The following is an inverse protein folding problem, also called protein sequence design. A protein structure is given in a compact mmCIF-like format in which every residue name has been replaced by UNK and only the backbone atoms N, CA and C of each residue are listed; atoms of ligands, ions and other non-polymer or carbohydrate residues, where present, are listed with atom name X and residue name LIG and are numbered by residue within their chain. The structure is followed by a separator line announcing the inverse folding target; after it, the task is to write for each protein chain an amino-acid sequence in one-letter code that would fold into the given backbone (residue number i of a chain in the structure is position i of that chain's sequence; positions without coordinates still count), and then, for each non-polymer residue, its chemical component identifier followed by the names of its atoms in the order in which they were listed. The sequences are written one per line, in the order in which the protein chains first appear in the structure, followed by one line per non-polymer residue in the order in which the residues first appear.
data_IF_266795624306
#
_entry.id   IF_266795624306
#
_cell.length_a   1.000
_cell.length_b   1.000
_cell.length_c   1.000
_cell.angle_alpha   90.00
_cell.angle_beta   90.00
_cell.angle_gamma   90.00
#
_symmetry.space_group_name_H-M   'P 1'
#
loop_
_entity.id
_entity.type
_entity.pdbx_description
1 polymer ?
#
# COMPACT_ATOMS: atom_id res chain seq x y z
N UNK A 1 2.08 10.58 -3.96
CA UNK A 1 0.57 11.00 -3.86
C UNK A 1 0.34 12.11 -2.67
N UNK A 2 0.58 13.06 -2.76
CA UNK A 2 0.29 14.42 -1.72
C UNK A 2 -0.90 14.22 -0.91
N UNK A 3 -1.22 13.04 0.11
CA UNK A 3 -2.32 12.67 0.09
C UNK A 3 -2.64 13.38 1.50
N UNK A 4 -1.93 14.32 2.28
CA UNK A 4 -3.07 14.94 3.34
C UNK A 4 -4.48 15.76 3.12
N UNK A 5 -4.51 15.98 1.87
CA UNK A 5 -5.75 16.59 1.98
C UNK A 5 -6.69 15.61 0.40
N UNK A 6 -6.23 14.90 0.81
CA UNK A 6 -7.15 13.96 -0.59
C UNK A 6 -8.53 13.99 -0.82
N UNK A 7 -8.88 15.16 -0.98
CA UNK A 7 -10.79 14.93 -1.27
C UNK A 7 -11.13 14.28 -2.72
N UNK A 8 -11.62 13.24 -2.46
CA UNK A 8 -12.86 12.75 -3.74
C UNK A 8 -13.97 13.66 -3.36
N UNK A 9 -14.17 14.93 -4.29
CA UNK A 9 -15.27 15.29 -4.77
C UNK A 9 -16.38 14.62 -5.44
N UNK A 10 -16.14 13.70 -6.29
CA UNK A 10 -17.32 12.51 -6.43
C UNK A 10 -18.13 12.04 -5.14
N UNK A 11 -16.92 11.32 -4.58
CA UNK A 11 -17.55 10.61 -3.20
C UNK A 11 -18.73 11.68 -2.33
N UNK A 12 -17.33 13.17 -1.98
CA UNK A 12 -18.29 13.69 -1.28
C UNK A 12 -19.76 14.21 -1.79
N UNK A 13 -19.65 14.16 -3.41
CA UNK A 13 -20.90 14.78 -3.96
C UNK A 13 -22.29 13.89 -4.20
N UNK A 14 -21.73 12.78 -4.06
CA UNK A 14 -22.44 11.42 -4.28
C UNK A 14 -22.91 11.28 -3.01
N UNK A 15 -21.97 10.83 -2.22
CA UNK A 15 -22.54 10.08 -1.41
C UNK A 15 -22.41 10.79 0.16
N UNK A 16 -21.88 11.67 0.10
CA UNK A 16 -21.19 12.70 1.74
C UNK A 16 -20.02 12.21 2.71
N UNK A 17 -19.53 11.32 1.50
CA UNK A 17 -18.34 10.22 1.94
C UNK A 17 -16.69 10.77 1.96
N UNK A 18 -16.28 10.34 2.64
CA UNK A 18 -15.07 10.86 2.81
C UNK A 18 -13.75 10.10 2.44
N UNK A 19 -13.57 9.75 1.08
CA UNK A 19 -12.33 8.34 0.85
C UNK A 19 -10.62 8.88 1.96
N UNK A 20 -10.61 10.47 2.28
CA UNK A 20 -9.74 10.09 3.66
C UNK A 20 -9.72 9.41 5.16
N UNK A 21 -11.09 9.19 5.34
CA UNK A 21 -12.11 9.39 6.46
C UNK A 21 -12.11 7.10 6.11
N UNK A 22 -11.73 6.82 5.49
CA UNK A 22 -11.96 5.42 4.92
C UNK A 22 -13.26 4.78 4.35
N UNK A 23 -14.06 6.19 4.01
CA UNK A 23 -15.28 5.79 3.75
C UNK A 23 -15.84 6.59 2.45
N UNK A 24 -14.30 5.92 1.38
CA UNK A 24 -14.99 6.52 0.04
C UNK A 24 -16.36 5.59 -0.84
N UNK A 25 -17.14 6.43 -0.96
CA UNK A 25 -18.00 5.59 -1.47
C UNK A 25 -17.97 5.23 -3.20
N UNK A 26 -16.41 4.95 -3.73
CA UNK A 26 -16.24 4.43 -4.84
C UNK A 26 -17.05 5.04 -6.41
N UNK A 27 -17.10 6.20 -6.19
CA UNK A 27 -17.82 6.54 -7.38
C UNK A 27 -17.16 6.29 -8.90
N UNK A 28 -15.39 5.92 -8.75
CA UNK A 28 -14.96 5.90 -10.18
C UNK A 28 -15.34 4.35 -10.56
N UNK A 29 -15.49 3.77 -9.36
CA UNK A 29 -16.11 2.15 -9.57
C UNK A 29 -17.82 1.72 -10.11
N UNK A 30 -18.10 3.11 -10.07
CA UNK A 30 -19.59 2.74 -10.41
C UNK A 30 -19.59 2.41 -11.71
N UNK A 31 -20.75 1.86 -12.54
CA UNK A 31 -21.79 1.95 -13.97
C UNK A 31 -22.21 3.74 -14.25
N UNK A 32 -21.73 3.80 -15.48
CA UNK A 32 -22.28 4.94 -15.74
C UNK A 32 -22.92 5.01 -17.55
N UNK A 33 -24.35 5.53 -17.19
CA UNK A 33 -24.66 5.78 -18.88
C UNK A 33 -24.11 7.00 -19.29
N UNK A 34 -23.62 6.79 -20.66
CA UNK A 34 -22.75 8.29 -21.38
C UNK A 34 -22.72 7.77 -23.18
N UNK A 35 -23.14 8.89 -23.31
CA UNK A 35 -23.58 8.44 -24.81
C UNK A 35 -24.01 7.19 -25.56
N UNK A 36 -25.42 7.42 -25.18
CA UNK A 36 -25.72 5.89 -25.30
C UNK A 36 -25.33 4.81 -25.28
N UNK A 37 -24.12 4.42 -24.73
CA UNK A 37 -23.90 3.47 -23.85
C UNK A 37 -24.12 3.13 -22.85
N UNK A 38 -24.57 1.80 -22.68
CA UNK A 38 -25.32 1.85 -20.85
C UNK A 38 -24.16 0.79 -20.16
N UNK A 39 -24.23 1.08 -18.97
CA UNK A 39 -23.69 0.10 -18.18
C UNK A 39 -21.98 -0.29 -18.24
N UNK A 40 -21.34 0.96 -18.47
CA UNK A 40 -20.11 1.15 -18.34
C UNK A 40 -19.06 1.25 -17.65
N UNK A 41 -18.49 1.26 -17.49
CA UNK A 41 -17.27 1.53 -16.02
C UNK A 41 -16.00 2.83 -16.59
N UNK A 42 -16.24 3.86 -17.54
CA UNK A 42 -15.78 4.88 -17.98
C UNK A 42 -14.83 5.68 -16.89
N UNK A 43 -14.65 5.38 -15.35
CA UNK A 43 -13.37 5.75 -14.75
C UNK A 43 -12.79 4.84 -13.94
N UNK A 44 -13.32 3.09 -14.03
CA UNK A 44 -12.69 2.40 -12.99
C UNK A 44 -11.13 1.96 -13.99
N UNK A 45 -10.07 2.35 -13.38
CA UNK A 45 -9.23 1.91 -13.95
C UNK A 45 -8.54 0.93 -13.63
N UNK A 46 -7.56 -0.07 -14.02
CA UNK A 46 -7.14 -1.01 -13.74
C UNK A 46 -5.85 -0.85 -12.72
N UNK A 47 -5.30 -1.47 -11.65
CA UNK A 47 -4.50 -1.14 -10.62
C UNK A 47 -3.02 -0.91 -11.41
N UNK A 48 -2.16 0.16 -10.76
CA UNK A 48 -1.08 0.55 -11.11
C UNK A 48 -0.18 -0.55 -10.50
N UNK A 49 0.65 -1.36 -11.45
CA UNK A 49 1.88 -1.76 -10.53
C UNK A 49 3.25 -1.84 -11.81
N UNK A 50 4.12 -1.27 -10.68
CA UNK A 50 5.17 -0.54 -11.16
C UNK A 50 6.53 -1.29 -10.74
N UNK A 51 6.28 -3.12 -10.54
CA UNK A 51 7.39 -3.66 -10.10
C UNK A 51 8.43 -4.26 -10.84
N UNK A 52 7.90 -3.81 -12.62
CA UNK A 52 9.16 -4.20 -13.60
C UNK A 52 9.75 -2.70 -13.64
N UNK A 53 9.74 -1.70 -12.72
CA UNK A 53 10.29 -0.44 -13.32
C UNK A 53 10.86 0.16 -12.10
N UNK A 54 10.76 -0.91 -11.03
CA UNK A 54 11.89 -0.41 -9.71
C UNK A 54 13.46 -0.05 -9.91
N UNK A 55 13.76 -0.64 -10.50
CA UNK A 55 15.27 -0.07 -11.21
C UNK A 55 15.60 1.21 -11.42
N UNK A 56 14.33 1.82 -12.69
CA UNK A 56 14.09 2.77 -13.43
C UNK A 56 13.40 4.28 -12.16
N UNK A 57 12.89 3.50 -11.48
CA UNK A 57 12.86 4.56 -10.16
C UNK A 57 14.05 4.63 -9.84
N UNK A 58 13.92 3.97 -9.20
CA UNK A 58 15.39 4.12 -7.94
C UNK A 58 17.01 5.05 -9.03
N UNK A 59 16.59 4.94 -10.25
CA UNK A 59 17.83 5.88 -11.04
C UNK A 59 17.34 6.64 -10.89
N UNK A 60 15.87 7.43 -10.95
CA UNK A 60 15.51 8.93 -11.17
C UNK A 60 15.10 9.06 -10.18
N UNK A 61 16.03 8.50 -8.89
CA UNK A 61 16.26 9.28 -7.51
C UNK A 61 15.19 9.00 -6.57
N UNK A 62 13.72 8.40 -7.10
CA UNK A 62 13.10 7.78 -6.38
C UNK A 62 12.89 7.14 -4.88
N UNK A 63 13.54 7.89 -3.89
CA UNK A 63 13.82 6.99 -2.32
C UNK A 63 13.19 6.01 -1.92
N UNK A 64 11.65 6.10 -2.17
CA UNK A 64 10.75 4.81 -1.71
C UNK A 64 8.87 4.92 -2.24
N UNK A 65 8.65 3.90 -2.54
CA UNK A 65 7.67 3.45 -3.04
C UNK A 65 6.67 3.29 -2.16
N UNK A 66 4.95 4.19 -2.45
CA UNK A 66 3.92 3.67 -1.62
C UNK A 66 3.15 2.88 -1.60
N UNK A 67 2.64 1.60 -1.48
CA UNK A 67 1.91 0.65 -1.25
C UNK A 67 0.45 1.02 -0.67
N UNK A 68 -0.33 1.09 -1.78
CA UNK A 68 -1.73 1.66 -1.39
C UNK A 68 -2.84 0.34 -1.22
N UNK A 69 -3.17 0.53 0.31
CA UNK A 69 -3.77 -0.45 0.85
C UNK A 69 -5.01 -0.14 1.48
N UNK A 70 -5.55 0.58 1.93
CA UNK A 70 -6.50 0.92 2.84
C UNK A 70 -7.84 0.43 2.76
N UNK A 71 -7.74 0.21 1.49
CA UNK A 71 -9.41 -0.75 1.52
C UNK A 71 -9.27 -2.38 1.18
N UNK A 72 -7.86 -2.35 1.38
CA UNK A 72 -7.41 -4.02 1.01
C UNK A 72 -7.33 -5.19 2.69
N UNK A 73 -7.45 -6.36 2.27
CA UNK A 73 -7.03 -7.22 3.39
C UNK A 73 -5.30 -7.04 3.76
N UNK A 74 -4.92 -7.46 4.82
CA UNK A 74 -3.61 -7.70 5.47
C UNK A 74 -2.59 -8.14 4.44
N UNK A 75 -3.49 -9.36 3.93
CA UNK A 75 -2.61 -10.33 3.70
C UNK A 75 -2.24 -9.51 1.50
N UNK A 76 -2.93 -8.88 1.34
CA UNK A 76 -2.70 -8.04 0.23
C UNK A 76 -1.49 -7.43 0.74
N UNK A 77 -1.51 -6.32 1.61
CA UNK A 77 -0.57 -5.57 1.54
C UNK A 77 0.97 -6.80 1.79
N UNK A 78 1.01 -7.79 2.93
CA UNK A 78 2.07 -8.91 2.86
C UNK A 78 2.54 -9.47 1.39
N UNK A 79 1.47 -9.89 0.79
CA UNK A 79 2.24 -10.40 -0.61
C UNK A 79 2.94 -9.11 -1.55
N UNK A 80 2.06 -7.76 -1.56
CA UNK A 80 2.80 -6.98 -2.92
C UNK A 80 3.71 -7.14 -2.01
N UNK A 81 4.22 -6.90 -0.45
CA UNK A 81 5.07 -6.24 0.50
C UNK A 81 6.51 -7.23 0.16
N UNK A 82 6.37 -8.25 0.46
CA UNK A 82 7.31 -9.09 0.21
C UNK A 82 7.74 -9.12 -1.50
N UNK A 83 6.75 -9.42 -2.77
CA UNK A 83 7.29 -8.65 -3.93
C UNK A 83 8.18 -7.52 -4.31
N UNK A 84 8.03 -6.85 -3.55
CA UNK A 84 9.05 -5.46 -4.25
C UNK A 84 9.86 -5.69 -3.35
N UNK A 85 9.99 -5.86 -1.97
CA UNK A 85 11.05 -6.27 -0.94
C UNK A 85 11.86 -7.01 -1.64
N UNK A 86 11.81 -7.98 -2.17
CA UNK A 86 12.77 -9.27 -2.73
C UNK A 86 13.37 -8.66 -4.13
N UNK A 87 12.42 -7.94 -4.81
CA UNK A 87 13.13 -6.86 -5.99
C UNK A 87 13.94 -6.04 -5.69
N UNK A 88 13.48 -4.90 -4.81
CA UNK A 88 14.33 -4.26 -4.41
C UNK A 88 15.75 -4.50 -3.93
N UNK A 89 15.76 -5.55 -3.02
CA UNK A 89 16.80 -6.07 -2.32
C UNK A 89 17.73 -6.78 -3.47
N UNK A 90 16.90 -7.62 -4.26
CA UNK A 90 17.52 -8.49 -5.53
C UNK A 90 18.27 -7.56 -6.54
N UNK A 91 17.68 -6.47 -6.95
CA UNK A 91 17.70 -5.73 -7.82
C UNK A 91 17.74 -6.07 -9.03
N UNK A 92 16.00 -6.66 -9.57
CA UNK A 92 15.43 -7.57 -10.51
C UNK A 92 14.00 -7.15 -10.36
N UNK A 93 14.19 -7.51 -11.77
CA UNK A 93 12.29 -7.31 -12.39
C UNK A 93 11.76 -8.83 -11.41
N UNK A 94 10.29 -8.57 -11.25
CA UNK A 94 9.58 -9.34 -10.32
C UNK A 94 9.60 -10.88 -11.60
N UNK A 95 9.98 -12.15 -11.41
CA UNK A 95 9.30 -13.69 -11.63
C UNK A 95 7.70 -13.57 -12.34
N UNK A 96 7.89 -14.24 -13.56
CA UNK A 96 6.21 -14.86 -13.69
C UNK A 96 5.36 -14.88 -13.13
N UNK A 97 6.04 -16.02 -11.58
CA UNK A 97 4.92 -16.41 -10.58
C UNK A 97 4.55 -15.40 -9.46
N UNK A 98 5.94 -14.24 -9.23
CA UNK A 98 5.52 -13.28 -8.22
C UNK A 98 4.38 -11.85 -9.23
N UNK A 99 4.71 -11.90 -10.90
CA UNK A 99 3.24 -10.95 -11.27
C UNK A 99 2.27 -12.02 -11.38
N UNK A 100 1.93 -13.38 -11.39
CA UNK A 100 0.77 -13.75 -10.95
C UNK A 100 0.10 -13.26 -9.79
N UNK A 101 1.34 -13.96 -8.13
CA UNK A 101 0.81 -13.84 -7.04
C UNK A 101 0.45 -11.68 -6.81
N UNK A 102 0.75 -11.11 -7.76
CA UNK A 102 0.63 -9.78 -7.67
C UNK A 102 -1.00 -9.55 -7.89
N UNK A 103 -1.32 -10.22 -9.55
CA UNK A 103 -2.23 -10.17 -10.18
C UNK A 103 -3.44 -11.13 -9.06
N UNK A 104 -3.26 -11.82 -8.27
CA UNK A 104 -4.11 -12.52 -7.66
C UNK A 104 -4.43 -11.88 -6.10
N UNK A 105 -3.13 -11.69 -5.51
CA UNK A 105 -3.81 -10.70 -4.94
C UNK A 105 -4.43 -9.52 -4.81
N UNK A 106 -4.37 -8.58 -5.69
CA UNK A 106 -5.85 -7.87 -6.77
C UNK A 106 -5.69 -6.94 -7.78
N UNK A 107 -6.10 -7.61 -9.20
CA UNK A 107 -6.09 -6.80 -10.21
C UNK A 107 -7.51 -6.59 -10.91
N UNK A 108 -7.70 -5.69 -11.63
CA UNK A 108 -8.75 -5.37 -12.35
C UNK A 108 -8.63 -5.29 -13.81
N UNK A 109 -8.76 -6.83 -14.22
CA UNK A 109 -8.08 -7.64 -15.52
C UNK A 109 -7.12 -6.76 -15.55
N UNK A 110 -6.16 -7.29 -14.89
CA UNK A 110 -4.54 -6.96 -15.06
C UNK A 110 -4.14 -5.13 -14.59
N UNK A 111 -2.92 -5.05 -14.87
CA UNK A 111 -2.14 -4.01 -14.05
C UNK A 111 -2.15 -2.84 -15.76
N UNK A 112 -1.91 -1.59 -15.28
CA UNK A 112 -1.44 -0.84 -16.20
C UNK A 112 -0.80 0.02 -15.61
N UNK A 113 0.75 0.50 -16.46
CA UNK A 113 1.83 1.34 -16.38
C UNK A 113 1.66 2.79 -17.09
N UNK A 114 0.46 2.88 -17.93
CA UNK A 114 -0.03 4.28 -18.50
C UNK A 114 0.58 5.36 -17.92
N UNK A 115 0.37 5.59 -16.96
CA UNK A 115 0.96 7.03 -16.49
C UNK A 115 2.48 7.20 -16.16
N UNK A 116 2.80 5.86 -16.32
CA UNK A 116 4.85 5.71 -16.18
C UNK A 116 5.05 6.45 -17.23
N UNK A 117 4.65 5.49 -19.05
CA UNK A 117 4.87 5.29 -19.69
C UNK A 117 4.30 6.31 -20.41
N UNK A 118 3.34 7.38 -20.13
CA UNK A 118 2.85 8.13 -20.84
C UNK A 118 1.72 7.73 -21.78
N UNK A 119 1.25 6.54 -21.88
CA UNK A 119 0.30 5.51 -22.80
C UNK A 119 -1.27 5.91 -21.97
N UNK A 120 -1.69 6.99 -22.32
CA UNK A 120 -3.12 7.25 -21.72
C UNK A 120 -4.19 6.66 -22.91
N UNK A 121 -5.01 5.98 -22.13
CA UNK A 121 -6.27 5.30 -23.14
C UNK A 121 -6.94 4.77 -22.45
N UNK A 122 -8.28 3.87 -23.64
CA UNK A 122 -9.11 2.86 -22.99
C UNK A 122 -8.61 1.80 -22.10
N UNK A 123 -7.25 1.31 -22.50
CA UNK A 123 -6.58 0.12 -21.95
C UNK A 123 -6.28 0.16 -20.52
N UNK A 124 -6.36 1.28 -20.42
CA UNK A 124 -6.37 1.68 -18.94
C UNK A 124 -7.20 1.22 -18.20
N UNK A 125 -8.33 1.03 -18.69
CA UNK A 125 -9.44 0.76 -17.67
C UNK A 125 -10.17 -0.88 -17.66
N UNK A 126 -10.74 -1.18 -16.76
CA UNK A 126 -10.82 -2.21 -15.87
C UNK A 126 -11.68 -2.25 -14.55
N UNK A 127 -12.29 -3.51 -14.79
CA UNK A 127 -13.19 -3.79 -13.62
C UNK A 127 -13.16 -5.32 -13.14
N UNK A 128 -12.96 -5.59 -11.54
CA UNK A 128 -12.99 -6.15 -10.90
C UNK A 128 -13.85 -7.88 -11.03
N UNK A 129 -13.77 -8.76 -11.37
CA UNK A 129 -14.68 -10.00 -11.50
C UNK A 129 -15.29 -9.76 -9.88
N UNK A 130 -16.50 -10.30 -9.85
CA UNK A 130 -17.12 -10.19 -8.65
C UNK A 130 -17.05 -11.78 -8.26
N UNK A 131 -16.49 -12.92 -8.57
CA UNK A 131 -16.09 -14.23 -7.48
C UNK A 131 -15.08 -14.09 -6.83
N UNK A 132 -15.16 -14.32 -5.62
CA UNK A 132 -14.35 -15.03 -5.06
C UNK A 132 -13.05 -15.98 -5.89
N UNK A 133 -11.79 -15.75 -5.71
CA UNK A 133 -10.87 -16.65 -6.32
C UNK A 133 -10.31 -17.21 -5.41
N UNK A 134 -10.72 -18.77 -5.64
CA UNK A 134 -10.15 -19.94 -4.72
C UNK A 134 -8.42 -20.10 -4.28
N UNK A 135 -8.01 -19.52 -5.55
CA UNK A 135 -6.40 -19.46 -5.74
C UNK A 135 -6.01 -18.32 -4.84
N UNK A 136 -6.54 -16.98 -4.74
CA UNK A 136 -6.04 -16.19 -4.30
C UNK A 136 -6.64 -16.29 -2.64
N UNK A 137 -7.55 -17.24 -1.93
CA UNK A 137 -7.63 -17.18 -0.62
C UNK A 137 -6.68 -18.39 -0.17
N UNK A 138 -6.18 -19.42 -0.87
CA UNK A 138 -4.95 -20.44 -0.66
C UNK A 138 -3.86 -19.36 -0.50
N UNK A 139 -3.76 -18.41 -1.54
CA UNK A 139 -2.31 -17.68 -1.20
C UNK A 139 -2.39 -16.61 0.11
N UNK A 140 -3.43 -16.22 0.09
CA UNK A 140 -3.58 -15.34 1.77
C UNK A 140 -3.23 -16.20 2.75
N UNK A 141 -3.67 -17.45 2.80
CA UNK A 141 -4.17 -18.42 3.80
C UNK A 141 -2.49 -18.45 4.28
N UNK A 142 -1.63 -18.69 3.31
CA UNK A 142 -0.43 -18.88 3.58
C UNK A 142 0.55 -17.58 3.60
N UNK A 143 -0.15 -16.21 2.65
CA UNK A 143 0.69 -15.37 3.36
C UNK A 143 0.18 -14.87 5.19
N UNK A 144 -1.06 -15.32 5.70
CA UNK A 144 -1.26 -15.20 6.97
C UNK A 144 -0.57 -15.58 7.55
N UNK A 145 -0.44 -17.23 7.39
CA UNK A 145 0.80 -18.10 8.21
C UNK A 145 2.24 -17.53 8.75
N UNK A 146 2.46 -16.62 7.49
CA UNK A 146 3.75 -15.71 7.76
C UNK A 146 3.74 -15.03 8.65
N UNK A 147 3.13 -14.39 8.93
CA UNK A 147 3.05 -13.25 9.73
C UNK A 147 1.91 -13.67 11.07
N UNK A 148 1.27 -14.52 11.33
CA UNK A 148 0.46 -14.86 12.47
C UNK A 148 1.68 -14.91 13.61
N UNK A 149 2.70 -15.35 13.89
CA UNK A 149 3.91 -15.25 14.73
C UNK A 149 4.17 -14.48 15.24
N UNK A 150 3.57 -13.30 15.25
CA UNK A 150 3.66 -12.39 15.57
C UNK A 150 5.25 -11.56 14.86
N UNK A 151 5.86 -10.47 15.39
CA UNK A 151 7.12 -9.51 15.35
C UNK A 151 7.94 -10.69 14.81
N UNK A 152 8.49 -10.56 13.81
CA UNK A 152 9.81 -11.09 13.81
C UNK A 152 11.21 -10.67 13.72
N UNK A 153 11.00 -9.51 13.30
CA UNK A 153 12.32 -8.77 13.76
C UNK A 153 12.11 -7.59 14.82
N UNK A 154 12.67 -7.71 16.43
CA UNK A 154 12.75 -7.15 17.48
C UNK A 154 14.03 -7.03 17.46
N UNK A 155 14.37 -5.33 17.79
CA UNK A 155 15.60 -4.88 18.04
C UNK A 155 15.21 -4.83 19.19
N UNK A 156 16.57 -5.44 20.47
CA UNK A 156 15.95 -5.73 21.87
C UNK A 156 16.82 -4.27 22.17
N UNK A 157 16.43 -3.52 23.14
CA UNK A 157 16.19 -2.11 23.77
C UNK A 157 16.26 -1.88 25.24
N UNK A 158 17.31 -1.52 25.43
CA UNK A 158 17.50 -1.05 26.59
C UNK A 158 16.91 0.46 26.85
N UNK A 159 16.26 0.26 28.25
CA UNK A 159 15.14 1.59 28.09
C UNK A 159 15.99 2.18 29.67
N UNK A 160 16.09 3.44 29.89
CA UNK A 160 16.48 3.91 30.90
C UNK A 160 15.66 5.27 31.38
N UNK A 161 15.32 5.43 32.41
CA UNK A 161 14.35 6.63 32.86
C UNK A 161 14.79 7.17 33.96
N UNK A 162 14.70 8.59 34.46
CA UNK A 162 15.51 9.42 35.25
C UNK A 162 14.09 10.29 35.54
N UNK A 163 13.59 9.92 37.09
CA UNK A 163 12.68 10.96 37.66
C UNK A 163 12.69 10.96 38.90
N UNK A 164 12.85 12.76 38.98
CA UNK A 164 13.22 12.94 40.13
C UNK A 164 12.88 14.14 40.68
N UNK A 165 11.92 14.35 41.51
CA UNK A 165 11.26 15.80 41.97
C UNK A 165 12.16 16.78 41.51
N UNK A 166 11.43 18.09 40.97
CA UNK A 166 12.53 19.23 41.09
C UNK A 166 13.17 18.92 39.22
N UNK A 167 13.50 17.82 38.90
CA UNK A 167 14.02 18.08 37.84
C UNK A 167 13.09 17.64 36.67
N UNK A 168 13.64 17.80 35.51
CA UNK A 168 12.93 17.40 34.01
C UNK A 168 12.89 15.68 34.25
N UNK A 169 12.10 15.07 33.47
CA UNK A 169 12.04 14.01 33.52
C UNK A 169 12.49 13.42 32.10
N UNK A 170 13.93 12.73 32.21
CA UNK A 170 14.28 11.77 31.05
C UNK A 170 14.24 10.76 30.87
N UNK A 171 13.88 10.36 29.56
CA UNK A 171 13.53 9.08 28.77
C UNK A 171 15.07 8.69 27.98
N UNK A 172 15.44 7.64 28.22
CA UNK A 172 16.32 7.52 27.14
C UNK A 172 16.13 5.90 26.82
N UNK A 173 16.53 5.54 25.32
CA UNK A 173 16.48 4.28 24.50
C UNK A 173 17.70 3.87 23.73
N UNK A 174 18.31 3.01 24.21
CA UNK A 174 19.75 2.52 22.86
C UNK A 174 19.38 0.83 22.41
N UNK A 175 19.73 0.83 21.64
CA UNK A 175 20.08 -1.01 21.02
C UNK A 175 21.29 -1.13 21.01
N UNK A 176 21.65 -2.80 20.69
CA UNK A 176 22.95 -2.90 20.62
C UNK A 176 23.78 -2.41 19.72
N UNK A 177 22.97 -2.20 18.39
CA UNK A 177 23.67 -1.19 17.47
C UNK A 177 24.59 0.01 17.90
N UNK A 178 24.39 0.88 19.19
CA UNK A 178 24.62 2.10 19.68
C UNK A 178 23.95 3.04 19.04
N UNK A 179 23.03 2.59 18.72
CA UNK A 179 21.83 4.07 18.09
C UNK A 179 21.20 3.89 19.62
N UNK A 180 20.81 5.56 19.38
CA UNK A 180 20.30 6.37 21.05
C UNK A 180 19.28 7.33 20.85
N UNK A 181 17.93 7.49 21.54
CA UNK A 181 17.17 8.20 21.63
C UNK A 181 17.00 8.69 22.95
N UNK A 182 17.17 9.68 23.25
CA UNK A 182 16.73 10.75 24.53
C UNK A 182 15.48 11.21 24.30
N UNK A 183 14.66 11.71 25.57
CA UNK A 183 13.86 12.68 25.20
C UNK A 183 13.59 13.25 26.59
N UNK A 184 13.44 14.41 27.01
CA UNK A 184 13.62 15.40 28.47
C UNK A 184 11.92 15.72 28.23
N UNK A 185 11.22 15.77 29.67
CA UNK A 185 9.93 15.83 29.73
C UNK A 185 9.96 17.09 30.33
N UNK A 186 9.02 17.43 30.89
CA UNK A 186 8.43 18.50 31.94
C UNK A 186 8.94 17.99 33.28
N UNK A 187 9.23 18.95 33.85
CA UNK A 187 9.91 19.23 35.70
C UNK A 187 8.11 18.22 36.61
N UNK A 188 8.22 16.93 36.55
CA UNK A 188 7.34 16.55 37.52
C UNK A 188 7.13 17.17 39.43
#
# INVERSE_FOLDING_TARGET
QMCIRDRCYMSALIGRRSGNRGACAQPCRMQYSMGGRMDEYPLSLRDNCLADYLQQLADAGVACVKIEGRMKRPEYVAVVTDVYAKCIHEHRVPTPEENDRLALAFSRQGFTQGYLLGEKGPDMLGTRAAEPDREAEKMFTAARKAYADGERRRVPVKFYAKVRAGEPVMAAVADEDGHRAVLTGPVP
#
